data_IF_553382002865
#
_entry.id   IF_553382002865
#
_cell.length_a   1.000
_cell.length_b   1.000
_cell.length_c   1.000
_cell.angle_alpha   90.00
_cell.angle_beta   90.00
_cell.angle_gamma   90.00
#
_symmetry.space_group_name_H-M   'P 1'
#
loop_
_entity.id
_entity.type
_entity.pdbx_description
1 polymer ?
#
# COMPACT_ATOMS: atom_id res chain seq x y z
N UNK A 1 -15.50 -5.96 -3.35
CA UNK A 1 -14.39 -6.03 -4.25
C UNK A 1 -13.91 -6.93 -4.64
N UNK A 2 -13.64 -7.83 -6.02
CA UNK A 2 -12.92 -8.80 -6.40
C UNK A 2 -11.36 -8.41 -6.01
N UNK A 3 -10.28 -9.13 -6.38
CA UNK A 3 -8.53 -9.04 -6.65
C UNK A 3 -8.70 -7.60 -7.35
N UNK A 4 -8.91 -6.99 -8.54
CA UNK A 4 -8.62 -6.49 -9.51
C UNK A 4 -9.15 -4.98 -8.95
N UNK A 5 -10.34 -5.01 -8.30
CA UNK A 5 -11.42 -3.77 -7.92
C UNK A 5 -10.30 -3.26 -6.73
N UNK A 6 -9.62 -4.42 -5.60
CA UNK A 6 -8.65 -4.18 -4.92
C UNK A 6 -7.33 -2.94 -5.15
N UNK A 7 -6.91 -3.90 -6.33
CA UNK A 7 -5.72 -3.62 -6.89
C UNK A 7 -5.78 -1.81 -7.55
N UNK A 8 -6.70 -1.73 -7.95
CA UNK A 8 -7.24 -0.56 -8.74
C UNK A 8 -7.45 0.23 -7.64
N UNK A 9 -8.07 0.49 -6.65
CA UNK A 9 -8.28 1.15 -5.43
C UNK A 9 -6.87 1.29 -4.76
N UNK A 10 -6.17 0.12 -4.58
CA UNK A 10 -5.08 0.90 -3.73
C UNK A 10 -3.81 1.55 -4.84
N UNK A 11 -4.01 1.00 -5.72
CA UNK A 11 -2.71 2.08 -7.13
C UNK A 11 -3.22 3.71 -6.76
N UNK A 12 -4.53 3.84 -6.78
CA UNK A 12 -4.76 5.13 -7.14
C UNK A 12 -4.96 6.03 -5.58
N UNK A 13 -4.45 5.26 -4.76
CA UNK A 13 -4.41 5.75 -3.22
C UNK A 13 -2.82 6.23 -3.46
N UNK A 14 -2.15 4.93 -3.77
CA UNK A 14 -0.97 5.10 -3.40
C UNK A 14 -0.10 6.27 -4.76
N UNK A 15 -0.92 6.69 -5.70
CA UNK A 15 -0.77 7.59 -6.73
C UNK A 15 -1.34 8.86 -6.33
N UNK A 16 -2.18 8.94 -5.68
CA UNK A 16 -2.85 10.04 -5.07
C UNK A 16 -2.32 10.65 -4.17
N UNK A 17 -1.57 10.55 -3.21
CA UNK A 17 -0.90 10.36 -2.00
C UNK A 17 0.63 10.72 -2.54
N UNK A 18 1.35 9.83 -3.04
CA UNK A 18 2.63 9.42 -3.27
C UNK A 18 3.12 10.37 -4.67
N UNK A 19 2.30 10.30 -5.88
CA UNK A 19 2.59 10.60 -7.06
C UNK A 19 3.08 9.24 -8.11
N UNK A 20 2.95 7.94 -7.02
CA UNK A 20 3.86 6.67 -7.84
C UNK A 20 2.94 6.15 -8.57
N UNK A 21 3.25 5.68 -9.80
CA UNK A 21 2.46 4.60 -10.32
C UNK A 21 2.91 3.28 -10.51
N UNK A 22 2.58 2.56 -10.05
CA UNK A 22 2.83 1.12 -9.69
C UNK A 22 2.55 0.23 -11.07
N UNK A 23 1.60 0.45 -11.97
CA UNK A 23 0.97 -0.22 -13.16
C UNK A 23 2.18 0.22 -13.66
N UNK A 24 2.60 1.53 -13.91
CA UNK A 24 3.48 1.63 -15.16
C UNK A 24 5.02 1.27 -14.46
N UNK A 25 4.90 0.89 -13.47
CA UNK A 25 6.17 0.42 -13.05
C UNK A 25 5.76 -0.58 -12.16
N UNK A 26 5.75 -1.75 -12.86
CA UNK A 26 5.48 -2.83 -11.95
C UNK A 26 6.89 -3.91 -10.91
N UNK A 27 7.62 -3.47 -11.24
CA UNK A 27 8.89 -4.27 -10.58
C UNK A 27 8.92 -3.12 -9.10
N UNK A 28 8.45 -2.01 -9.35
CA UNK A 28 8.50 -1.62 -7.90
C UNK A 28 6.94 -2.08 -6.78
N UNK A 29 6.27 -3.01 -7.28
CA UNK A 29 5.39 -3.31 -6.27
C UNK A 29 6.11 -4.27 -4.98
N UNK A 30 7.11 -4.70 -5.32
CA UNK A 30 7.73 -5.50 -4.55
C UNK A 30 9.29 -4.86 -3.91
N UNK A 31 9.43 -3.97 -4.29
CA UNK A 31 10.28 -2.70 -3.22
C UNK A 31 9.38 -2.68 -2.43
N UNK A 32 10.56 -2.31 -1.31
CA UNK A 32 10.17 -1.97 0.48
C UNK A 32 10.22 -0.46 0.31
N UNK A 33 8.99 0.15 0.58
CA UNK A 33 8.55 1.65 1.09
C UNK A 33 9.65 2.42 1.15
N UNK A 34 10.16 1.96 2.40
CA UNK A 34 11.67 2.79 2.84
C UNK A 34 12.98 2.66 1.77
N UNK A 35 12.91 1.67 0.51
CA UNK A 35 14.13 1.75 -0.15
C UNK A 35 14.13 3.19 -0.92
N UNK A 36 15.31 3.64 -1.10
CA UNK A 36 15.76 5.04 -1.62
C UNK A 36 15.32 4.87 -3.20
N UNK A 37 14.29 3.81 -3.78
CA UNK A 37 14.32 3.10 -5.01
C UNK A 37 12.89 4.03 -5.33
N UNK A 38 12.12 4.29 -4.18
CA UNK A 38 10.88 4.57 -4.22
C UNK A 38 10.33 6.35 -3.95
N UNK A 39 11.73 6.54 -3.35
CA UNK A 39 11.51 8.29 -2.29
C UNK A 39 10.28 8.28 -1.78
N UNK A 40 9.61 7.39 -1.40
CA UNK A 40 8.24 7.91 -0.22
C UNK A 40 8.87 8.14 1.07
N UNK A 41 8.05 9.63 1.55
CA UNK A 41 8.55 10.52 2.79
C UNK A 41 7.58 9.45 3.73
N UNK A 42 8.16 8.97 5.26
CA UNK A 42 7.56 8.44 6.06
C UNK A 42 6.24 9.20 6.38
N UNK A 43 5.39 10.38 6.06
CA UNK A 43 4.44 10.94 6.48
C UNK A 43 3.47 10.51 5.14
N UNK A 44 4.38 10.29 4.19
CA UNK A 44 3.21 10.27 3.11
C UNK A 44 2.61 8.79 3.00
N UNK A 45 3.71 7.40 3.98
CA UNK A 45 3.09 6.24 3.90
C UNK A 45 2.17 6.08 4.87
N UNK A 46 2.41 7.13 6.44
CA UNK A 46 1.20 7.16 6.84
C UNK A 46 0.28 7.48 6.16
N UNK A 47 0.08 8.75 5.51
CA UNK A 47 -1.22 9.04 4.92
C UNK A 47 -1.88 8.02 3.96
N UNK A 48 -1.01 7.24 3.72
CA UNK A 48 -1.50 5.78 2.30
C UNK A 48 -2.28 4.98 3.38
N UNK A 49 -1.35 4.92 4.55
CA UNK A 49 -2.33 3.78 5.63
C UNK A 49 -3.38 3.99 6.43
N UNK A 50 -3.71 5.53 6.38
CA UNK A 50 -4.77 6.02 6.86
C UNK A 50 -5.54 5.77 5.44
N UNK A 51 -5.78 6.23 3.96
CA UNK A 51 -6.77 6.02 3.38
C UNK A 51 -6.85 4.34 3.05
N UNK A 52 -5.83 3.55 3.17
CA UNK A 52 -6.13 2.32 3.21
C UNK A 52 -7.23 1.96 4.17
N UNK A 53 -6.98 2.39 5.29
CA UNK A 53 -7.65 1.89 6.92
C UNK A 53 -9.67 2.37 5.84
N UNK A 54 -9.56 3.60 6.03
CA UNK A 54 -11.05 4.33 5.20
C UNK A 54 -11.26 3.57 4.45
N UNK A 55 -10.83 3.28 2.92
CA UNK A 55 -11.00 3.07 1.91
C UNK A 55 -11.67 1.55 1.67
N UNK A 56 -11.52 0.87 2.42
CA UNK A 56 -10.82 -1.01 2.73
C UNK A 56 -11.97 -1.45 3.95
N UNK A 57 -12.30 -0.31 4.98
CA UNK A 57 -12.85 -0.72 5.87
C UNK A 57 -12.35 -1.49 6.89
N UNK A 58 -10.82 -1.58 7.10
CA UNK A 58 -10.64 -2.81 7.52
C UNK A 58 -9.68 -1.96 8.88
N UNK A 59 -9.60 -2.78 10.20
CA UNK A 59 -9.06 -2.82 11.06
C UNK A 59 -7.34 -3.81 10.80
N UNK A 60 -6.15 -2.86 10.49
CA UNK A 60 -4.81 -3.65 10.47
C UNK A 60 -4.21 -3.81 12.16
N UNK A 61 -3.68 -4.61 12.25
CA UNK A 61 -4.18 -5.34 13.84
C UNK A 61 -2.44 -4.25 13.64
N UNK A 62 -2.50 -3.79 15.19
CA UNK A 62 -0.95 -3.35 15.30
C UNK A 62 0.23 -4.20 15.05
N UNK A 63 0.22 -5.75 15.56
CA UNK A 63 1.07 -6.69 15.61
C UNK A 63 1.12 -7.32 13.87
N UNK A 64 0.55 -6.87 12.87
CA UNK A 64 1.05 -7.05 11.49
C UNK A 64 1.61 -5.70 11.17
N UNK A 65 1.45 -4.69 11.87
CA UNK A 65 2.48 -3.36 11.34
C UNK A 65 3.89 -3.73 12.03
N UNK A 66 3.55 -4.07 13.31
CA UNK A 66 4.90 -5.06 14.00
C UNK A 66 5.94 -5.42 13.49
N UNK A 67 5.12 -7.07 12.64
CA UNK A 67 5.53 -7.64 11.83
C UNK A 67 5.70 -7.25 10.32
N UNK A 68 6.28 -6.24 10.21
CA UNK A 68 6.65 -6.09 8.65
C UNK A 68 5.84 -6.16 7.45
N UNK A 69 4.80 -6.28 8.03
CA UNK A 69 3.89 -6.63 6.87
C UNK A 69 3.30 -5.57 5.86
N UNK A 70 3.25 -4.40 6.54
CA UNK A 70 3.00 -3.16 5.64
C UNK A 70 4.60 -2.63 4.70
N UNK A 71 4.93 -3.76 3.78
CA UNK A 71 6.39 -3.30 3.46
C UNK A 71 6.82 -2.81 2.05
N UNK A 72 5.82 -3.11 1.07
CA UNK A 72 5.45 -3.15 -0.31
C UNK A 72 4.00 -3.09 -0.57
N UNK A 73 4.10 -2.63 -1.79
CA UNK A 73 2.77 -2.35 -2.53
C UNK A 73 2.13 -3.92 -2.60
N UNK A 74 2.66 -4.90 -2.71
CA UNK A 74 2.45 -6.75 -3.27
C UNK A 74 1.78 -7.07 -1.47
N UNK A 75 3.04 -6.85 -0.08
CA UNK A 75 2.49 -6.87 0.53
C UNK A 75 0.91 -6.28 1.43
N UNK A 76 0.76 -4.92 0.95
CA UNK A 76 -0.11 -4.13 1.18
C UNK A 76 -1.40 -5.10 0.44
N UNK A 77 -1.36 -5.48 -0.85
CA UNK A 77 -2.60 -5.94 -1.56
C UNK A 77 -3.00 -7.33 -0.62
N UNK A 78 -1.72 -7.81 -0.35
CA UNK A 78 -2.16 -9.61 -0.33
C UNK A 78 -2.94 -8.96 1.39
N UNK A 79 -2.52 -8.33 2.11
CA UNK A 79 -3.60 -8.00 3.59
C UNK A 79 -4.96 -7.36 2.95
N UNK A 80 -5.10 -6.41 2.40
CA UNK A 80 -6.63 -6.09 1.95
C UNK A 80 -7.50 -7.06 1.83
N UNK A 81 -6.47 -8.22 0.73
CA UNK A 81 -7.29 -9.41 -0.17
C UNK A 81 -7.44 -10.62 1.18
N UNK A 82 -6.70 -11.03 2.22
CA UNK A 82 -6.87 -11.74 3.39
C UNK A 82 -8.48 -10.88 4.00
N UNK A 83 -8.74 -9.70 3.94
CA UNK A 83 -10.55 -9.56 4.39
C UNK A 83 -11.57 -9.41 3.56
#
# INVERSE_FOLDING_TARGET
MNYTEKELLLENIFFDVTGINFNKNNNLKKELFFSPSLHIQPRELLLVFCEVIENFNIKIPEEKLLNRQFTSFDNVLKIINMV
#
